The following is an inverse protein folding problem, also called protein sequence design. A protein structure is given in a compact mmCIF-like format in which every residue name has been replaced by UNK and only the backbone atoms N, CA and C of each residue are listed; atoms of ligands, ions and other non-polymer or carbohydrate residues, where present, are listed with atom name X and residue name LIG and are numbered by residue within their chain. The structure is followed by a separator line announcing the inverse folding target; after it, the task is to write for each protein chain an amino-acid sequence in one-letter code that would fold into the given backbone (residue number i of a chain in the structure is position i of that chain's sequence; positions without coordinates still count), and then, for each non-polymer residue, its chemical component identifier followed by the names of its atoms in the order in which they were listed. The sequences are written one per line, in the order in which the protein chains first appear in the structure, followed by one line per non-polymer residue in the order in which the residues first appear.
data_IF_165619309186
#
_entry.id   IF_165619309186
#
_cell.length_a   1.000
_cell.length_b   1.000
_cell.length_c   1.000
_cell.angle_alpha   90.00
_cell.angle_beta   90.00
_cell.angle_gamma   90.00
#
_symmetry.space_group_name_H-M   'P 1'
#
loop_
_entity.id
_entity.type
_entity.pdbx_description
1 polymer ?
#
# COMPACT_ATOMS: atom_id res chain seq x y z
N UNK A 1 21.87 2.06 13.01
CA UNK A 1 21.22 1.98 12.02
C UNK A 1 19.82 2.28 12.17
N UNK A 2 19.41 3.24 11.06
CA UNK A 2 18.29 4.46 11.38
C UNK A 2 17.26 3.49 10.78
N UNK A 3 16.79 2.57 10.97
CA UNK A 3 15.55 2.07 10.12
C UNK A 3 14.18 3.42 9.93
N UNK A 4 14.29 4.02 9.42
CA UNK A 4 12.79 4.97 8.62
C UNK A 4 11.76 4.40 9.14
N UNK A 5 10.96 4.05 10.80
CA UNK A 5 10.33 3.78 10.93
C UNK A 5 8.71 4.37 10.53
N UNK A 6 9.17 5.68 9.72
CA UNK A 6 8.04 6.23 9.49
C UNK A 6 7.35 6.59 8.03
N UNK A 7 7.79 5.43 7.51
CA UNK A 7 7.41 5.48 6.18
C UNK A 7 6.38 4.59 5.79
N UNK A 8 5.72 3.89 6.32
CA UNK A 8 4.89 3.00 6.28
C UNK A 8 3.58 3.90 6.53
N UNK A 9 2.57 3.72 5.47
CA UNK A 9 1.23 4.57 5.59
C UNK A 9 0.21 3.30 5.26
N UNK A 10 -0.76 3.03 6.38
CA UNK A 10 -1.72 1.76 6.32
C UNK A 10 -2.46 1.92 4.95
N UNK A 11 -3.27 0.79 4.91
CA UNK A 11 -3.92 0.84 3.43
C UNK A 11 -5.17 2.02 3.51
N UNK A 12 -6.10 2.70 4.11
CA UNK A 12 -7.03 3.37 4.09
C UNK A 12 -6.23 4.48 3.67
N UNK A 13 -4.79 5.25 4.14
CA UNK A 13 -4.31 6.26 3.51
C UNK A 13 -3.98 6.13 2.50
N UNK A 14 -3.44 4.93 1.98
CA UNK A 14 -3.02 4.61 0.78
C UNK A 14 -4.06 4.83 0.01
N UNK A 15 -5.11 4.10 0.33
CA UNK A 15 -6.52 4.14 -0.59
C UNK A 15 -7.26 5.99 -0.55
N UNK A 16 -6.64 6.70 -0.74
CA UNK A 16 -7.49 8.13 -0.19
C UNK A 16 -5.82 8.59 -0.93
N UNK A 17 -4.87 8.48 -1.20
CA UNK A 17 -3.60 9.05 -1.43
C UNK A 17 -3.87 8.34 -3.05
N UNK A 18 -4.42 7.59 -3.44
CA UNK A 18 -4.31 6.72 -4.62
C UNK A 18 -5.68 7.13 -5.26
N UNK A 19 -6.86 7.84 -4.92
CA UNK A 19 -7.93 7.75 -5.42
C UNK A 19 -8.79 6.29 -5.43
N UNK A 20 -8.35 5.37 -4.76
CA UNK A 20 -8.74 4.12 -5.32
C UNK A 20 -9.52 3.39 -4.04
N UNK A 21 -10.44 2.41 -4.02
CA UNK A 21 -11.43 1.67 -2.86
C UNK A 21 -10.09 1.07 -2.56
N UNK A 22 -10.51 0.86 -1.48
CA UNK A 22 -9.51 -0.14 -0.13
C UNK A 22 -9.29 -1.69 -0.88
N UNK A 23 -10.39 -2.25 -1.11
CA UNK A 23 -11.02 -3.77 -1.76
C UNK A 23 -9.81 -3.62 -3.02
N UNK A 24 -9.54 -2.67 -3.80
CA UNK A 24 -8.58 -2.49 -5.30
C UNK A 24 -7.60 -2.54 -5.06
N UNK A 25 -7.42 -1.54 -4.29
CA UNK A 25 -5.79 -1.39 -3.50
C UNK A 25 -5.37 -2.74 -3.61
N UNK A 26 -5.92 -3.58 -2.65
CA UNK A 26 -5.68 -4.80 -1.65
C UNK A 26 -5.55 -5.99 -2.94
N UNK A 27 -6.28 -5.82 -4.39
CA UNK A 27 -6.15 -6.46 -5.42
C UNK A 27 -4.72 -6.26 -6.21
N UNK A 28 -4.57 -5.20 -6.33
CA UNK A 28 -2.97 -4.82 -6.74
C UNK A 28 -1.93 -5.19 -5.82
N UNK A 29 -2.39 -5.18 -4.30
CA UNK A 29 -1.34 -5.46 -3.64
C UNK A 29 -1.04 -6.78 -3.97
N UNK A 30 -2.32 -7.56 -3.92
CA UNK A 30 -2.02 -9.06 -4.08
C UNK A 30 -1.31 -9.52 -5.38
N UNK A 31 -1.73 -9.14 -6.13
CA UNK A 31 -1.33 -9.26 -7.76
C UNK A 31 0.20 -8.96 -7.88
N UNK A 32 1.02 -7.76 -7.45
CA UNK A 32 2.04 -7.32 -7.52
C UNK A 32 2.83 -7.98 -6.28
N UNK A 33 2.73 -8.00 -5.05
CA UNK A 33 3.56 -8.95 -3.73
C UNK A 33 3.92 -7.76 -3.09
N UNK A 34 3.43 -5.79 -3.32
CA UNK A 34 3.40 -4.52 -2.66
C UNK A 34 2.63 -4.90 -1.50
N UNK A 35 3.54 -4.12 -0.74
CA UNK A 35 2.57 -4.08 0.76
C UNK A 35 2.94 -5.17 1.57
N UNK A 36 3.07 -4.84 3.01
CA UNK A 36 3.49 -5.37 3.91
C UNK A 36 2.52 -5.37 5.37
N UNK A 37 2.64 -6.71 6.20
CA UNK A 37 1.46 -6.56 6.99
C UNK A 37 2.58 -6.87 8.40
N UNK A 38 2.50 -5.69 8.73
CA UNK A 38 2.71 -5.55 10.17
C UNK A 38 1.31 -5.36 11.46
N UNK A 39 1.98 -6.02 12.31
CA UNK A 39 1.07 -6.01 13.47
C UNK A 39 1.58 -5.04 14.38
N UNK A 40 0.40 -4.02 14.44
CA UNK A 40 0.58 -3.40 16.01
C UNK A 40 -0.10 -4.01 16.70
N UNK A 41 -0.59 -3.71 17.84
CA UNK A 41 -1.04 -4.11 19.83
C UNK A 41 -2.34 -4.32 19.20
N UNK A 42 -2.90 -3.89 18.08
CA UNK A 42 -4.59 -4.43 17.60
C UNK A 42 -4.77 -4.83 17.22
N UNK A 43 -4.24 -5.33 16.27
CA UNK A 43 -4.00 -6.94 15.05
C UNK A 43 -3.25 -6.49 14.04
N UNK A 44 -3.16 -7.40 13.23
CA UNK A 44 -2.40 -7.32 11.74
C UNK A 44 -3.16 -6.47 10.56
N UNK A 45 -2.71 -5.55 10.30
CA UNK A 45 -2.57 -4.48 9.38
C UNK A 45 -1.28 -4.24 8.10
N UNK A 46 -2.39 -3.75 6.70
CA UNK A 46 -1.83 -4.38 5.55
C UNK A 46 -1.24 -2.35 5.78
N UNK A 47 0.56 -2.26 5.61
CA UNK A 47 1.22 -1.03 5.76
C UNK A 47 2.35 -0.69 4.49
N UNK A 48 2.55 0.58 3.54
CA UNK A 48 3.19 0.44 2.25
C UNK A 48 3.90 1.51 2.60
N UNK A 49 4.74 1.36 2.29
CA UNK A 49 5.90 2.21 1.85
C UNK A 49 5.79 3.39 0.37
N UNK A 50 6.27 4.78 0.94
CA UNK A 50 6.00 5.43 -0.51
C UNK A 50 6.58 4.65 -1.79
N UNK A 51 7.47 4.10 -1.96
CA UNK A 51 8.10 3.05 -3.12
C UNK A 51 7.21 1.82 -3.32
N UNK A 52 6.65 1.47 -2.76
CA UNK A 52 5.30 0.85 -2.93
C UNK A 52 4.26 1.36 -3.66
N UNK A 53 3.42 2.43 -2.68
CA UNK A 53 2.72 3.22 -3.25
C UNK A 53 2.84 3.81 -4.90
N UNK A 54 3.86 4.27 -5.25
CA UNK A 54 4.31 4.54 -6.41
C UNK A 54 4.19 3.31 -7.29
N UNK A 55 4.96 2.32 -7.21
CA UNK A 55 4.72 1.49 -7.97
C UNK A 55 3.23 0.62 -8.20
N UNK A 56 2.10 0.62 -7.12
CA UNK A 56 0.38 0.46 -7.75
C UNK A 56 0.03 1.52 -7.97
N UNK A 57 0.46 3.17 -8.41
CA UNK A 57 0.23 4.05 -9.20
C UNK A 57 0.31 3.49 -10.80
N UNK A 58 1.57 3.33 -11.48
CA UNK A 58 2.18 2.93 -12.09
C UNK A 58 1.66 1.45 -12.52
N UNK A 59 1.10 0.55 -12.19
CA UNK A 59 0.31 -0.40 -12.04
C UNK A 59 -1.35 -0.36 -12.60
N UNK A 60 -1.64 0.63 -11.71
CA UNK A 60 -2.90 1.34 -12.01
C UNK A 60 -3.31 2.33 -13.37
N UNK A 61 -2.39 2.62 -13.51
CA UNK A 61 -2.16 3.65 -14.63
C UNK A 61 -2.03 3.09 -15.66
N UNK A 62 -1.27 1.70 -15.92
CA UNK A 62 -1.01 0.79 -16.79
C UNK A 62 -2.49 0.10 -17.50
N UNK A 63 -3.34 -0.19 -16.10
CA UNK A 63 -4.56 -0.78 -16.46
C UNK A 63 -5.45 -0.45 -16.88
N UNK A 64 -5.32 1.07 -17.13
CA UNK A 64 -6.51 1.64 -17.49
C UNK A 64 -6.63 1.51 -19.19
N UNK A 65 -5.99 1.09 -20.05
CA UNK A 65 -5.84 0.82 -20.91
C UNK A 65 -6.23 -0.09 -22.27
#
# INVERSE_FOLDING_TARGET
MNRNIHDHIDEHRAAVLLGLPEPELRRYSQISGLGHVENDGHGQKVVFTYEELRRICLLVAQSSK
#
